data_IF_466879342072
#
_entry.id   IF_466879342072
#
_cell.length_a   1.000
_cell.length_b   1.000
_cell.length_c   1.000
_cell.angle_alpha   90.00
_cell.angle_beta   90.00
_cell.angle_gamma   90.00
#
_symmetry.space_group_name_H-M   'P 1'
#
loop_
_entity.id
_entity.type
_entity.pdbx_description
1 polymer ?
#
# COMPACT_ATOMS: atom_id res chain seq x y z
N UNK A 1 -21.41 28.60 -37.37
CA UNK A 1 -21.34 27.29 -36.38
C UNK A 1 -20.13 26.91 -35.95
N UNK A 2 -19.79 27.97 -34.55
CA UNK A 2 -18.47 27.21 -34.06
C UNK A 2 -18.70 25.70 -33.28
N UNK A 3 -17.74 25.07 -33.81
CA UNK A 3 -17.59 23.98 -33.31
C UNK A 3 -16.95 23.82 -31.94
N UNK A 4 -16.89 22.73 -31.28
CA UNK A 4 -16.02 22.41 -30.22
C UNK A 4 -14.57 22.99 -30.11
N UNK A 5 -14.49 21.74 -31.44
CA UNK A 5 -12.87 22.25 -31.67
C UNK A 5 -12.17 23.14 -31.89
N UNK A 6 -13.05 24.41 -32.19
CA UNK A 6 -13.18 25.80 -32.50
C UNK A 6 -12.59 26.42 -31.21
N UNK A 7 -12.98 26.07 -30.07
CA UNK A 7 -12.03 27.14 -28.54
C UNK A 7 -10.92 26.68 -28.21
N UNK A 8 -10.87 27.47 -27.34
CA UNK A 8 -9.31 28.33 -26.74
C UNK A 8 -8.49 26.53 -26.59
N UNK A 9 -7.18 26.60 -26.40
CA UNK A 9 -6.57 25.39 -26.00
C UNK A 9 -6.62 24.93 -24.65
N UNK A 10 -6.87 26.69 -23.79
CA UNK A 10 -7.04 26.45 -22.42
C UNK A 10 -8.67 26.35 -21.97
N UNK A 11 -9.93 25.92 -22.25
CA UNK A 11 -11.29 25.80 -22.30
C UNK A 11 -11.21 24.34 -22.92
N UNK A 12 -10.79 23.85 -23.90
CA UNK A 12 -10.51 22.57 -24.21
C UNK A 12 -9.72 21.58 -22.77
N UNK A 13 -8.34 22.08 -22.19
CA UNK A 13 -7.91 21.40 -21.29
C UNK A 13 -9.15 21.36 -20.12
N UNK A 14 -10.01 22.68 -19.71
CA UNK A 14 -10.80 22.79 -18.80
C UNK A 14 -11.83 21.67 -18.44
N UNK A 15 -12.41 21.59 -20.24
CA UNK A 15 -13.36 20.50 -20.00
C UNK A 15 -12.71 19.30 -20.18
N UNK A 16 -11.53 19.19 -20.34
CA UNK A 16 -10.52 17.95 -20.33
C UNK A 16 -10.18 17.59 -19.12
N UNK A 17 -10.00 18.36 -18.40
CA UNK A 17 -9.67 18.25 -17.11
C UNK A 17 -10.89 17.69 -16.00
N UNK A 18 -12.61 18.26 -16.33
CA UNK A 18 -13.59 18.03 -15.69
C UNK A 18 -13.97 16.88 -16.19
N UNK A 19 -13.50 16.78 -17.49
CA UNK A 19 -14.50 14.92 -17.75
C UNK A 19 -13.65 13.93 -17.12
N UNK A 20 -11.99 14.19 -17.39
CA UNK A 20 -11.37 13.42 -16.33
C UNK A 20 -10.86 11.98 -16.84
N UNK A 21 -9.92 11.35 -16.70
CA UNK A 21 -9.50 10.05 -17.08
C UNK A 21 -10.37 9.07 -17.22
N UNK A 22 -11.44 8.74 -16.26
CA UNK A 22 -12.39 7.56 -16.54
C UNK A 22 -13.38 7.87 -18.04
N UNK A 23 -13.85 9.14 -18.07
CA UNK A 23 -14.16 9.50 -19.41
C UNK A 23 -13.63 9.06 -20.74
N UNK A 24 -12.06 8.70 -20.99
CA UNK A 24 -11.41 8.21 -21.80
C UNK A 24 -11.22 6.26 -21.70
N UNK A 25 -11.02 5.85 -20.30
CA UNK A 25 -11.20 4.62 -20.04
C UNK A 25 -12.38 3.89 -20.44
N UNK A 26 -13.58 4.49 -20.60
CA UNK A 26 -14.91 3.63 -21.28
C UNK A 26 -15.04 3.63 -22.73
N UNK A 27 -14.31 4.36 -23.69
CA UNK A 27 -14.05 4.44 -24.76
C UNK A 27 -12.61 5.25 -25.35
N UNK A 28 -11.34 4.39 -25.33
CA UNK A 28 -10.63 4.51 -26.08
C UNK A 28 -10.56 5.58 -27.40
N UNK A 29 -11.86 5.16 -28.01
CA UNK A 29 -11.77 6.19 -29.09
C UNK A 29 -12.08 7.72 -29.20
N UNK A 30 -12.55 7.96 -27.92
CA UNK A 30 -12.47 9.54 -27.36
C UNK A 30 -11.25 10.42 -27.55
N UNK A 31 -10.36 9.11 -27.81
CA UNK A 31 -8.97 9.81 -27.86
C UNK A 31 -8.24 10.37 -29.72
N UNK A 32 -9.15 9.52 -30.44
CA UNK A 32 -9.18 9.45 -31.47
C UNK A 32 -9.96 10.61 -32.05
N UNK A 33 -10.38 11.55 -31.89
CA UNK A 33 -11.45 12.40 -32.68
C UNK A 33 -10.53 12.90 -33.59
N UNK A 34 -9.48 13.83 -33.22
CA UNK A 34 -8.56 14.53 -34.32
C UNK A 34 -7.16 14.94 -33.47
N UNK A 35 -6.00 15.18 -33.89
CA UNK A 35 -4.57 14.95 -33.33
C UNK A 35 -4.43 16.40 -32.71
N UNK A 36 -5.21 17.38 -32.83
CA UNK A 36 -5.79 18.46 -31.80
C UNK A 36 -6.15 18.32 -30.51
N UNK A 37 -7.35 17.58 -30.54
CA UNK A 37 -7.91 16.80 -29.54
C UNK A 37 -6.95 15.81 -28.68
N UNK A 38 -7.00 14.87 -29.51
CA UNK A 38 -5.63 13.57 -28.84
C UNK A 38 -4.51 14.26 -28.23
N UNK A 39 -3.65 15.58 -28.79
CA UNK A 39 -2.46 16.19 -28.33
C UNK A 39 -3.07 16.65 -27.09
N UNK A 40 -4.43 17.22 -26.54
CA UNK A 40 -5.19 17.84 -25.44
C UNK A 40 -5.39 16.70 -24.34
N UNK A 41 -5.97 15.57 -24.91
CA UNK A 41 -6.88 15.37 -24.21
C UNK A 41 -5.50 13.81 -23.49
N UNK A 42 -4.65 13.72 -23.74
CA UNK A 42 -3.57 12.67 -24.00
C UNK A 42 -2.69 12.76 -22.44
N UNK A 43 -2.62 14.19 -21.85
CA UNK A 43 -2.43 14.22 -20.78
C UNK A 43 -2.90 14.07 -19.38
N UNK A 44 -4.38 14.40 -19.63
CA UNK A 44 -5.50 14.43 -18.83
C UNK A 44 -5.63 12.36 -18.97
N UNK A 45 -5.91 12.35 -20.08
CA UNK A 45 -5.73 10.42 -19.60
C UNK A 45 -4.88 9.32 -18.71
N UNK A 46 -3.82 10.14 -19.27
CA UNK A 46 -2.41 9.31 -18.80
C UNK A 46 -2.25 9.95 -17.06
N UNK A 47 -2.87 11.30 -17.01
CA UNK A 47 -2.97 11.73 -15.48
C UNK A 47 -3.07 10.51 -14.44
N UNK A 48 -3.80 8.97 -14.81
CA UNK A 48 -3.91 8.28 -13.86
C UNK A 48 -3.56 7.14 -14.61
N UNK A 49 -2.71 6.28 -13.99
CA UNK A 49 -2.43 4.93 -14.30
C UNK A 49 -2.51 4.19 -13.36
N UNK A 50 -3.66 3.22 -14.34
CA UNK A 50 -4.02 1.76 -13.53
C UNK A 50 -3.46 0.73 -13.91
N UNK A 51 -2.21 -0.13 -13.29
CA UNK A 51 -1.96 -0.79 -13.81
C UNK A 51 -2.11 -2.23 -13.14
N UNK A 52 -2.75 -3.54 -13.63
CA UNK A 52 -1.92 -4.68 -14.06
C UNK A 52 -0.43 -5.55 -13.98
N UNK A 53 -0.66 -6.56 -13.02
CA UNK A 53 0.88 -7.17 -13.34
C UNK A 53 1.72 -7.11 -14.95
N UNK A 54 0.62 -8.03 -15.97
CA UNK A 54 0.26 -7.65 -17.68
C UNK A 54 0.30 -6.71 -17.85
N UNK A 55 -0.29 -5.67 -17.85
CA UNK A 55 -0.32 -4.23 -18.33
C UNK A 55 1.05 -3.33 -17.84
N UNK A 56 1.50 -3.55 -16.80
CA UNK A 56 3.00 -3.04 -16.37
C UNK A 56 4.00 -3.40 -17.42
N UNK A 57 4.23 -4.83 -17.03
CA UNK A 57 5.19 -5.91 -18.31
C UNK A 57 5.07 -4.82 -20.04
N UNK A 58 3.87 -4.91 -20.41
CA UNK A 58 3.49 -4.97 -21.62
C UNK A 58 3.75 -3.09 -22.15
N UNK A 59 3.68 -2.28 -21.04
CA UNK A 59 3.70 -0.78 -21.20
C UNK A 59 5.43 -0.91 -21.25
N UNK A 60 6.39 -1.50 -20.24
CA UNK A 60 7.56 -1.59 -20.39
C UNK A 60 8.61 -1.89 -21.41
N UNK A 61 7.50 -3.43 -22.42
CA UNK A 61 7.95 -3.84 -23.49
C UNK A 61 7.91 -2.59 -24.55
N UNK A 62 6.49 -1.72 -24.87
CA UNK A 62 6.47 -1.18 -25.38
C UNK A 62 7.33 0.31 -25.39
N UNK A 63 7.78 0.93 -24.08
CA UNK A 63 8.86 1.63 -23.90
C UNK A 63 9.93 1.57 -24.34
N UNK A 64 10.41 0.04 -24.55
CA UNK A 64 11.98 0.19 -25.10
C UNK A 64 12.00 0.07 -26.24
N UNK A 65 10.64 0.58 -26.96
CA UNK A 65 10.51 0.96 -28.52
C UNK A 65 9.88 2.22 -28.99
N UNK A 66 9.96 3.19 -27.86
CA UNK A 66 8.98 4.54 -28.38
C UNK A 66 9.79 5.38 -27.36
N UNK A 67 9.79 6.75 -27.69
CA UNK A 67 9.83 7.67 -26.80
C UNK A 67 8.49 8.03 -25.68
N UNK A 68 7.81 7.37 -25.68
CA UNK A 68 6.74 7.07 -25.05
C UNK A 68 6.77 7.47 -23.59
N UNK A 69 7.70 7.42 -22.71
CA UNK A 69 7.72 6.93 -21.33
C UNK A 69 8.23 8.85 -21.03
N UNK A 70 8.46 9.78 -22.29
CA UNK A 70 8.81 11.38 -21.55
C UNK A 70 7.58 11.86 -21.25
N UNK A 71 6.87 12.07 -22.14
CA UNK A 71 5.21 12.54 -21.48
C UNK A 71 4.29 11.93 -20.66
N UNK A 72 4.36 10.80 -19.97
CA UNK A 72 4.01 9.72 -19.33
C UNK A 72 4.65 10.06 -18.11
N UNK A 73 5.68 10.54 -17.51
CA UNK A 73 6.56 10.73 -16.53
C UNK A 73 6.16 12.05 -16.13
N UNK A 74 5.99 12.63 -17.16
CA UNK A 74 5.46 14.52 -17.24
C UNK A 74 4.46 14.60 -16.87
N UNK A 75 3.33 13.35 -16.87
CA UNK A 75 2.02 13.94 -16.64
C UNK A 75 1.30 13.35 -15.54
N UNK A 76 1.75 12.30 -15.27
CA UNK A 76 1.25 11.22 -14.41
C UNK A 76 1.07 11.57 -12.79
N UNK A 77 -0.17 11.86 -12.24
CA UNK A 77 -0.32 12.42 -11.22
C UNK A 77 -0.59 11.32 -10.07
N UNK A 78 -1.21 9.81 -10.60
CA UNK A 78 -1.29 9.22 -10.14
C UNK A 78 -1.10 7.45 -10.58
N UNK A 79 -0.64 6.62 -9.66
CA UNK A 79 -0.39 5.39 -10.39
C UNK A 79 -0.67 4.46 -9.44
N UNK A 80 -1.40 3.84 -9.33
CA UNK A 80 -2.17 2.39 -9.08
C UNK A 80 -1.80 1.42 -9.61
N UNK A 81 -0.93 0.14 -9.07
CA UNK A 81 -0.52 -1.01 -9.64
C UNK A 81 -1.19 -2.27 -8.50
N UNK A 82 -2.00 -2.80 -9.14
CA UNK A 82 -2.59 -4.56 -8.23
C UNK A 82 -1.98 -5.61 -8.91
N UNK A 83 -0.90 -6.57 -7.90
CA UNK A 83 -0.71 -7.41 -8.03
C UNK A 83 -1.21 -8.35 -7.65
N UNK A 84 -2.42 -9.44 -8.52
CA UNK A 84 -2.54 -10.16 -7.61
C UNK A 84 -1.58 -11.72 -8.11
N UNK A 85 -1.81 -12.40 -6.89
CA UNK A 85 -0.88 -13.80 -7.07
C UNK A 85 -1.63 -14.41 -8.20
N UNK A 86 -1.19 -15.14 -8.75
CA UNK A 86 -2.24 -16.25 -10.06
C UNK A 86 -3.04 -16.94 -8.86
N UNK A 87 -3.96 -16.96 -9.08
CA UNK A 87 -5.63 -17.58 -8.47
C UNK A 87 -5.38 -19.37 -9.30
N UNK A 88 -4.43 -19.83 -9.84
CA UNK A 88 -4.32 -20.94 -10.84
C UNK A 88 -5.00 -21.79 -9.73
N UNK A 89 -6.45 -22.18 -9.71
CA UNK A 89 -6.46 -23.00 -8.76
C UNK A 89 -6.56 -24.42 -8.87
N UNK A 90 -5.09 -24.66 -9.72
CA UNK A 90 -4.74 -25.91 -9.98
C UNK A 90 -4.44 -26.40 -9.21
N UNK A 91 -3.50 -25.89 -7.95
CA UNK A 91 -2.67 -26.00 -6.79
C UNK A 91 -3.42 -26.11 -5.34
N UNK A 92 -4.85 -25.19 -5.55
CA UNK A 92 -5.50 -25.55 -4.18
C UNK A 92 -6.39 -26.53 -4.31
N UNK A 93 -6.71 -27.06 -4.93
CA UNK A 93 -7.73 -28.41 -5.37
C UNK A 93 -7.69 -29.47 -3.81
N UNK A 94 -5.73 -29.42 -3.95
CA UNK A 94 -6.09 -30.41 -2.63
C UNK A 94 -6.62 -30.21 -1.44
N UNK A 95 -7.39 -30.77 -0.39
CA UNK A 95 -7.75 -30.21 0.86
C UNK A 95 -6.49 -29.37 1.87
N UNK A 96 -7.63 -28.93 2.44
CA UNK A 96 -6.48 -27.91 3.42
C UNK A 96 -5.36 -28.23 3.81
N UNK A 97 -4.12 -27.50 3.27
CA UNK A 97 -2.85 -28.26 3.56
C UNK A 97 -2.03 -28.46 4.92
N UNK A 98 -3.14 -27.44 5.64
CA UNK A 98 -2.79 -27.58 7.23
C UNK A 98 -3.45 -28.87 8.11
N UNK A 99 -4.03 -29.54 7.15
CA UNK A 99 -4.29 -30.64 8.13
C UNK A 99 -3.19 -31.89 7.46
N UNK A 100 -2.19 -31.55 6.75
CA UNK A 100 -1.00 -32.90 6.30
C UNK A 100 0.17 -31.70 6.33
N UNK A 101 0.88 -32.45 7.30
CA UNK A 101 2.30 -32.04 6.92
C UNK A 101 2.73 -32.46 5.83
N UNK A 102 2.51 -33.19 5.21
CA UNK A 102 3.30 -33.55 4.38
C UNK A 102 3.07 -32.98 2.88
N UNK A 103 2.13 -32.19 2.56
CA UNK A 103 1.55 -31.15 1.46
C UNK A 103 2.46 -29.89 1.76
N UNK A 104 2.73 -29.31 3.00
CA UNK A 104 3.54 -28.54 3.41
C UNK A 104 5.05 -28.96 2.62
N UNK A 105 5.49 -29.98 2.97
CA UNK A 105 6.95 -30.66 2.90
C UNK A 105 7.12 -30.65 1.46
N UNK A 106 6.04 -31.10 0.43
CA UNK A 106 6.17 -30.96 -1.01
C UNK A 106 5.68 -30.15 -1.79
N UNK A 107 5.47 -28.25 -0.69
CA UNK A 107 5.85 -27.35 -1.18
C UNK A 107 7.03 -26.81 -0.91
N UNK A 108 7.43 -27.00 -0.03
CA UNK A 108 8.96 -26.64 -0.08
C UNK A 108 10.12 -27.40 -0.88
N UNK A 109 9.72 -28.73 -1.52
CA UNK A 109 11.05 -29.07 -2.38
C UNK A 109 10.78 -29.05 -3.55
N UNK A 110 9.86 -27.90 -4.36
CA UNK A 110 9.58 -26.93 -5.27
C UNK A 110 10.37 -25.74 -4.83
N UNK A 111 11.54 -25.82 -4.71
CA UNK A 111 11.84 -23.95 -4.19
C UNK A 111 12.50 -23.33 -5.71
N UNK A 112 12.73 -23.81 -7.02
CA UNK A 112 12.25 -23.97 -8.01
C UNK A 112 11.33 -22.75 -8.62
N UNK A 113 10.16 -23.38 -7.95
CA UNK A 113 9.26 -22.36 -8.06
C UNK A 113 8.74 -21.07 -7.51
N UNK A 114 9.34 -20.89 -6.35
CA UNK A 114 9.75 -20.07 -4.96
C UNK A 114 10.22 -18.60 -6.12
N UNK A 115 11.43 -18.98 -6.35
CA UNK A 115 12.09 -17.99 -7.36
C UNK A 115 11.63 -17.47 -8.63
N UNK A 116 11.04 -18.19 -9.52
CA UNK A 116 9.71 -18.11 -10.63
C UNK A 116 9.28 -17.15 -9.91
N UNK A 117 8.19 -17.50 -8.76
CA UNK A 117 7.06 -16.19 -8.17
C UNK A 117 7.63 -15.43 -7.84
N UNK A 118 8.38 -15.51 -7.07
CA UNK A 118 9.25 -14.11 -6.87
C UNK A 118 9.34 -13.32 -7.60
N UNK A 119 10.10 -13.95 -8.91
CA UNK A 119 10.58 -13.20 -10.26
C UNK A 119 9.19 -12.72 -11.06
N UNK A 120 8.27 -13.08 -10.75
CA UNK A 120 6.91 -13.16 -11.65
C UNK A 120 6.62 -11.84 -10.78
N UNK A 121 6.40 -11.81 -9.55
CA UNK A 121 5.97 -10.56 -8.36
C UNK A 121 6.22 -9.60 -8.63
N UNK A 122 7.89 -9.32 -8.63
CA UNK A 122 8.45 -8.51 -8.84
C UNK A 122 8.67 -7.71 -9.82
N UNK A 123 9.06 -8.50 -11.16
CA UNK A 123 8.76 -8.15 -12.26
C UNK A 123 7.98 -6.73 -12.98
N UNK A 124 6.52 -6.99 -12.40
CA UNK A 124 6.09 -5.51 -12.39
C UNK A 124 6.47 -4.13 -11.89
N UNK A 125 6.99 -4.71 -10.35
CA UNK A 125 7.60 -3.60 -10.20
C UNK A 125 8.70 -2.92 -9.97
N UNK A 126 9.77 -3.44 -10.69
CA UNK A 126 11.16 -3.20 -11.28
C UNK A 126 10.64 -2.69 -12.56
N UNK A 127 9.86 -2.66 -13.21
CA UNK A 127 8.65 -2.36 -14.85
C UNK A 127 8.33 -1.18 -14.04
N UNK A 128 7.57 -0.82 -13.07
CA UNK A 128 6.66 0.50 -13.00
C UNK A 128 8.04 1.39 -11.86
N UNK A 129 9.01 0.97 -11.38
CA UNK A 129 10.02 1.63 -10.91
C UNK A 129 11.19 2.16 -12.47
N UNK A 130 11.36 1.50 -13.24
CA UNK A 130 11.92 1.79 -14.45
C UNK A 130 10.96 2.34 -15.24
N UNK A 131 9.69 3.02 -15.28
CA UNK A 131 8.97 3.71 -15.85
C UNK A 131 8.42 5.09 -15.31
N UNK A 132 8.71 5.01 -13.77
CA UNK A 132 8.08 6.19 -13.10
C UNK A 132 9.74 6.48 -12.22
N UNK A 133 11.06 6.65 -12.78
CA UNK A 133 12.01 6.56 -11.44
C UNK A 133 11.98 7.92 -11.06
N UNK A 134 12.61 7.78 -9.67
CA UNK A 134 12.22 8.92 -8.56
C UNK A 134 12.83 10.28 -9.44
N UNK A 135 13.50 10.82 -10.25
CA UNK A 135 14.65 11.82 -10.00
C UNK A 135 13.81 12.43 -11.46
N UNK A 136 13.10 11.55 -12.27
CA UNK A 136 11.95 12.45 -13.38
C UNK A 136 10.55 12.42 -12.88
N UNK A 137 10.50 11.70 -12.18
CA UNK A 137 8.92 11.45 -11.81
C UNK A 137 8.29 12.73 -10.74
N UNK A 138 7.96 13.74 -11.79
CA UNK A 138 7.72 15.19 -10.81
C UNK A 138 6.47 15.42 -10.75
N UNK A 139 5.37 15.01 -11.25
CA UNK A 139 3.85 15.39 -10.79
C UNK A 139 3.40 14.19 -9.86
N UNK A 140 3.76 12.75 -10.08
CA UNK A 140 3.61 11.89 -8.96
C UNK A 140 3.02 12.50 -7.42
N UNK A 141 1.22 12.83 -7.73
CA UNK A 141 1.21 12.43 -5.65
C UNK A 141 0.33 11.65 -5.15
N UNK A 142 0.19 10.84 -6.30
CA UNK A 142 -0.45 9.48 -5.53
C UNK A 142 0.25 8.88 -5.69
N UNK A 143 0.59 7.35 -4.81
CA UNK A 143 1.03 5.95 -5.32
C UNK A 143 0.59 4.69 -4.44
N UNK A 144 -0.47 4.06 -5.29
CA UNK A 144 -0.91 3.22 -4.48
C UNK A 144 -0.20 1.84 -4.85
N UNK A 145 0.10 1.16 -4.04
CA UNK A 145 0.68 -0.67 -4.46
C UNK A 145 0.22 -1.69 -3.51
N UNK A 146 -0.69 -2.52 -4.11
CA UNK A 146 -1.38 -3.78 -3.79
C UNK A 146 -0.83 -4.81 -4.51
N UNK A 147 -0.37 -5.84 -3.35
CA UNK A 147 0.04 -6.96 -3.44
C UNK A 147 -0.93 -8.14 -2.87
N UNK A 148 -2.17 -8.74 -3.54
CA UNK A 148 -2.86 -9.24 -2.90
C UNK A 148 -1.88 -11.44 -3.02
N UNK A 149 -1.41 -11.77 -2.17
CA UNK A 149 -1.41 -12.85 -2.47
C UNK A 149 -2.98 -13.53 -2.29
N UNK A 150 -2.83 -14.63 -3.30
CA UNK A 150 -4.17 -15.52 -3.98
C UNK A 150 -4.20 -16.42 -2.22
N UNK A 151 -4.96 -17.31 -2.39
CA UNK A 151 -4.66 -18.24 -1.76
C UNK A 151 -3.27 -18.54 -0.82
N UNK A 152 -2.53 -18.69 -1.68
CA UNK A 152 -1.13 -18.55 -0.64
C UNK A 152 -0.88 -18.13 0.56
N UNK A 153 -0.75 -18.81 1.19
CA UNK A 153 0.16 -17.77 2.95
C UNK A 153 0.94 -17.28 2.61
N UNK A 154 0.87 -15.55 2.82
CA UNK A 154 1.60 -15.01 2.70
C UNK A 154 2.98 -15.25 2.99
N UNK A 155 3.44 -16.15 3.73
CA UNK A 155 4.51 -16.57 3.71
C UNK A 155 5.80 -16.63 3.44
N UNK A 156 5.18 -17.49 1.83
CA UNK A 156 6.21 -17.20 0.89
C UNK A 156 6.44 -16.65 -0.58
N UNK A 157 5.87 -15.49 -0.40
CA UNK A 157 6.32 -14.40 -1.83
C UNK A 157 7.42 -13.81 -1.33
N UNK A 158 8.52 -13.67 -1.62
CA UNK A 158 9.51 -12.38 -1.66
C UNK A 158 9.21 -11.07 -2.03
N UNK A 159 9.10 -10.30 -1.86
CA UNK A 159 8.81 -8.86 -2.39
C UNK A 159 10.00 -8.28 -1.94
N UNK A 160 10.85 -8.10 -3.57
CA UNK A 160 12.19 -7.22 -3.13
C UNK A 160 11.71 -5.53 -2.74
N UNK A 161 12.80 -5.38 -1.93
CA UNK A 161 12.47 -3.77 -1.24
C UNK A 161 12.91 -2.94 -2.56
N UNK A 162 14.13 -3.07 -3.30
CA UNK A 162 14.71 -2.28 -4.33
C UNK A 162 13.74 -1.28 -4.97
N UNK A 163 12.66 -2.08 -5.76
CA UNK A 163 12.02 -1.55 -6.43
C UNK A 163 10.38 -0.59 -5.51
N UNK A 164 10.13 -1.40 -4.42
CA UNK A 164 9.32 -0.23 -3.84
C UNK A 164 10.03 0.80 -2.98
N UNK A 165 11.06 0.77 -2.94
CA UNK A 165 11.59 1.93 -2.23
C UNK A 165 12.18 2.67 -3.51
N UNK A 166 12.41 2.16 -4.56
CA UNK A 166 12.44 3.89 -5.54
C UNK A 166 11.11 4.14 -5.96
N UNK A 167 9.96 3.51 -5.66
CA UNK A 167 8.81 4.22 -6.12
C UNK A 167 8.21 5.00 -4.98
N UNK A 168 8.52 4.74 -3.57
CA UNK A 168 8.32 5.27 -2.44
C UNK A 168 9.24 6.86 -2.31
N UNK A 169 9.94 6.80 -2.81
CA UNK A 169 11.51 7.62 -3.26
C UNK A 169 11.27 9.07 -4.31
N UNK A 170 10.05 9.05 -4.89
CA UNK A 170 9.12 9.81 -5.43
C UNK A 170 9.34 10.82 -4.42
N UNK A 171 10.01 12.05 -4.50
CA UNK A 171 10.00 13.24 -3.61
C UNK A 171 8.48 14.25 -3.93
N UNK A 172 7.32 14.22 -5.14
CA UNK A 172 6.36 14.47 -5.50
C UNK A 172 5.22 14.10 -4.86
N UNK A 173 5.49 12.74 -4.08
CA UNK A 173 4.45 12.26 -3.39
C UNK A 173 3.70 12.66 -1.82
N UNK A 174 2.12 12.76 -2.24
CA UNK A 174 1.75 13.08 -0.92
C UNK A 174 0.83 12.63 -0.69
N UNK A 175 0.62 11.13 -1.15
CA UNK A 175 -0.69 10.12 -0.73
C UNK A 175 -0.13 9.46 -1.60
N UNK A 176 0.20 8.10 -0.24
CA UNK A 176 0.57 6.28 -0.37
C UNK A 176 -0.32 5.90 0.32
N UNK A 177 -0.46 4.34 -0.34
CA UNK A 177 -1.29 3.38 -0.22
C UNK A 177 -0.80 2.02 -0.31
N UNK A 178 0.18 1.03 0.54
CA UNK A 178 0.53 0.50 0.48
C UNK A 178 -0.25 -0.41 1.37
N UNK A 179 -0.48 -1.65 0.03
CA UNK A 179 -1.12 -3.21 1.05
C UNK A 179 -0.06 -4.06 0.29
N UNK A 180 0.45 -4.47 0.88
CA UNK A 180 2.44 -5.22 0.77
C UNK A 180 1.87 -6.53 1.95
N UNK A 181 0.70 -7.11 1.60
CA UNK A 181 0.47 -7.92 2.79
C UNK A 181 0.67 -9.30 2.61
N UNK A 182 1.69 -9.95 1.31
CA UNK A 182 2.79 -10.81 1.45
C UNK A 182 4.05 -10.15 1.60
N UNK A 183 5.03 -11.11 2.38
CA UNK A 183 6.44 -10.82 3.21
C UNK A 183 7.22 -10.05 2.36
N UNK A 184 7.48 -8.74 2.12
CA UNK A 184 8.29 -7.93 2.15
C UNK A 184 9.69 -8.58 2.98
N UNK A 185 9.80 -9.93 2.57
CA UNK A 185 11.16 -10.72 3.42
C UNK A 185 12.25 -9.70 3.06
N UNK A 186 12.81 -8.66 4.07
CA UNK A 186 14.20 -8.06 4.59
C UNK A 186 14.80 -9.25 5.08
N UNK A 187 14.79 -10.22 4.13
CA UNK A 187 15.51 -11.98 5.07
C UNK A 187 17.09 -11.21 4.06
N UNK A 188 17.76 -10.86 5.16
CA UNK A 188 19.36 -10.87 4.82
C UNK A 188 19.78 -12.28 3.85
N UNK A 189 20.19 -13.00 3.03
CA UNK A 189 20.46 -13.61 2.47
C UNK A 189 21.84 -14.45 3.42
N UNK A 190 22.36 -13.41 4.24
CA UNK A 190 23.16 -13.63 4.95
C UNK A 190 23.46 -13.13 6.20
N UNK A 191 22.48 -13.27 7.29
CA UNK A 191 22.55 -12.92 8.91
C UNK A 191 22.81 -10.89 8.34
N UNK A 192 22.79 -10.22 7.80
CA UNK A 192 22.92 -8.90 7.85
C UNK A 192 21.42 -8.26 7.52
N UNK A 193 20.91 -8.29 8.77
CA UNK A 193 19.82 -7.10 8.63
C UNK A 193 19.82 -6.10 7.73
N UNK A 194 19.43 -6.04 6.98
CA UNK A 194 19.16 -4.71 5.81
C UNK A 194 19.33 -3.03 7.38
N UNK A 195 20.18 -2.47 6.80
CA UNK A 195 20.99 -1.10 7.18
C UNK A 195 19.75 -0.43 7.42
N UNK A 196 18.39 -0.30 5.92
CA UNK A 196 17.25 -0.07 5.99
C UNK A 196 16.30 -0.46 5.57
N UNK A 197 15.19 -0.01 6.57
CA UNK A 197 14.14 -1.39 6.62
C UNK A 197 12.90 0.04 6.07
N UNK A 198 12.35 -0.69 4.96
CA UNK A 198 10.82 0.30 4.30
C UNK A 198 10.58 1.31 5.42
N UNK A 199 9.85 0.95 6.87
CA UNK A 199 9.40 1.41 7.94
C UNK A 199 10.28 3.04 8.12
N UNK A 200 11.53 2.89 8.02
CA UNK A 200 12.30 4.23 8.15
C UNK A 200 12.02 4.84 7.37
N UNK A 201 12.27 4.70 5.98
CA UNK A 201 11.67 5.62 4.41
C UNK A 201 10.42 6.09 4.44
N UNK A 202 9.23 4.85 5.10
CA UNK A 202 7.75 5.90 5.29
C UNK A 202 8.02 6.84 6.21
N UNK A 203 8.48 6.52 7.59
CA UNK A 203 8.88 7.89 8.53
C UNK A 203 9.22 9.14 8.27
N UNK A 204 10.24 8.94 7.47
CA UNK A 204 10.68 10.39 6.72
C UNK A 204 10.10 10.95 6.06
N UNK A 205 9.17 10.00 5.24
CA UNK A 205 8.10 10.71 4.29
C UNK A 205 6.44 11.26 5.11
N UNK A 206 6.41 11.39 6.44
CA UNK A 206 5.62 11.57 6.90
C UNK A 206 5.35 12.95 7.01
N UNK A 207 6.50 13.80 7.22
CA UNK A 207 5.97 15.81 6.54
C UNK A 207 6.09 16.50 5.91
N UNK A 208 5.90 15.48 4.49
CA UNK A 208 5.38 15.30 3.45
C UNK A 208 3.89 15.06 2.71
N UNK A 209 3.93 13.70 3.41
CA UNK A 209 2.62 13.36 3.08
C UNK A 209 1.11 13.88 3.75
N UNK A 210 -0.01 13.90 2.84
CA UNK A 210 -1.01 14.09 3.18
C UNK A 210 -1.78 13.05 3.79
N UNK A 211 -1.53 12.14 3.12
CA UNK A 211 -2.55 10.24 3.75
C UNK A 211 -1.21 9.51 3.21
N UNK A 212 -1.36 8.66 4.71
CA UNK A 212 -0.98 7.58 4.46
C UNK A 212 -1.74 6.32 4.61
N UNK A 213 -1.85 5.20 3.81
CA UNK A 213 -2.71 3.81 4.30
C UNK A 213 -1.35 2.71 3.95
N UNK A 214 -1.19 2.09 5.04
CA UNK A 214 -0.10 0.99 4.90
C UNK A 214 -0.71 -0.09 5.83
N UNK A 215 -0.42 -1.33 5.00
CA UNK A 215 0.17 -3.07 5.20
C UNK A 215 1.24 -3.55 4.95
N UNK A 216 1.94 -4.19 5.60
CA UNK A 216 3.05 -4.42 5.02
C UNK A 216 2.99 -5.68 5.75
N UNK A 217 3.78 -7.15 5.07
CA UNK A 217 4.26 -8.12 5.72
C UNK A 217 4.93 -8.55 7.14
N UNK A 218 5.83 -6.95 7.11
CA UNK A 218 7.01 -6.68 8.72
C UNK A 218 6.66 -4.97 8.62
N UNK A 219 6.70 -4.66 9.75
CA UNK A 219 6.49 -3.40 10.26
C UNK A 219 7.51 -3.54 11.96
N UNK A 220 7.40 -2.43 12.16
CA UNK A 220 7.80 -2.15 13.58
C UNK A 220 7.56 -0.18 13.91
N UNK A 221 7.40 -0.31 15.25
CA UNK A 221 7.30 1.02 15.68
C UNK A 221 7.79 2.22 15.33
N UNK A 222 8.85 2.16 14.90
CA UNK A 222 9.84 3.33 14.09
C UNK A 222 8.61 3.84 12.75
N UNK A 223 8.09 3.43 12.18
CA UNK A 223 7.02 3.84 11.20
C UNK A 223 6.54 4.88 12.12
N UNK A 224 6.13 4.94 13.25
CA UNK A 224 5.27 5.84 13.96
C UNK A 224 5.99 7.11 14.85
N UNK A 225 7.69 6.69 14.57
CA UNK A 225 8.33 7.55 15.77
C UNK A 225 8.29 9.20 15.50
N UNK A 226 8.02 10.10 16.17
CA UNK A 226 8.43 11.60 15.56
C UNK A 226 9.45 11.81 14.85
N UNK A 227 9.03 12.81 13.15
CA UNK A 227 10.55 12.83 13.37
C UNK A 227 10.90 13.89 13.75
N UNK A 228 12.34 13.39 14.24
CA UNK A 228 13.76 14.54 15.20
C UNK A 228 13.83 15.91 14.50
N UNK A 229 13.77 16.58 14.87
CA UNK A 229 15.13 17.62 14.63
C UNK A 229 15.79 17.62 15.25
N UNK A 230 16.80 18.11 14.51
CA UNK A 230 18.22 17.82 14.85
C UNK A 230 18.71 18.61 16.24
N UNK A 231 17.79 19.64 16.64
CA UNK A 231 18.61 20.70 17.90
C UNK A 231 17.16 20.49 18.85
N UNK A 232 16.07 20.02 18.76
CA UNK A 232 14.79 19.86 19.95
C UNK A 232 14.02 19.11 20.09
N UNK A 233 13.74 18.36 21.54
CA UNK A 233 13.19 17.35 21.61
C UNK A 233 11.76 17.32 21.37
N UNK A 234 11.35 18.47 20.83
CA UNK A 234 10.02 18.91 19.74
C UNK A 234 10.01 18.28 18.38
N UNK A 235 9.76 17.08 18.39
CA UNK A 235 9.67 16.55 16.72
C UNK A 235 8.90 17.47 15.91
N UNK A 236 9.11 17.02 14.67
CA UNK A 236 8.72 18.28 13.39
C UNK A 236 7.58 18.60 13.49
N UNK A 237 6.80 19.53 13.22
CA UNK A 237 5.24 19.25 12.95
C UNK A 237 4.76 18.81 11.53
N UNK A 238 3.72 17.61 11.81
CA UNK A 238 3.30 17.14 10.35
C UNK A 238 2.29 17.47 9.65
N UNK A 239 2.47 19.20 9.11
CA UNK A 239 1.21 20.44 9.03
C UNK A 239 0.53 19.93 7.95
N UNK A 240 0.97 19.03 6.62
CA UNK A 240 0.12 18.58 5.88
C UNK A 240 -0.54 17.17 5.94
N UNK A 241 -0.11 16.25 7.14
CA UNK A 241 -0.38 15.11 7.34
C UNK A 241 -1.90 15.22 7.79
N UNK A 242 -3.60 14.80 7.28
CA UNK A 242 -3.95 14.95 7.47
C UNK A 242 -5.00 13.30 7.72
N UNK A 243 -4.61 12.28 6.88
CA UNK A 243 -4.71 10.82 7.43
C UNK A 243 -3.41 9.67 7.37
N UNK A 244 -3.67 8.75 8.68
CA UNK A 244 -2.69 7.78 9.12
C UNK A 244 -3.57 6.65 9.08
N UNK A 245 -3.61 5.89 8.61
CA UNK A 245 -4.00 4.43 8.40
C UNK A 245 -3.04 3.45 8.46
N UNK A 246 -2.93 2.45 9.88
CA UNK A 246 -2.13 1.72 9.62
C UNK A 246 -3.02 0.13 10.09
N UNK A 247 -2.68 -0.91 9.21
CA UNK A 247 -2.97 -2.20 9.34
C UNK A 247 -2.38 -3.08 9.39
N UNK A 248 -2.26 -3.62 11.17
CA UNK A 248 -1.37 -4.31 11.74
C UNK A 248 -2.17 -5.85 11.43
N UNK A 249 -2.85 -6.57 10.40
CA UNK A 249 -3.67 -7.22 10.09
C UNK A 249 -3.32 -7.86 8.79
N UNK A 250 -2.69 -9.23 8.73
CA UNK A 250 -2.25 -9.80 7.47
C UNK A 250 -3.17 -10.64 7.34
N UNK A 251 -3.88 -11.12 6.78
CA UNK A 251 -4.64 -12.03 6.44
C UNK A 251 -3.91 -13.38 5.78
N UNK A 252 -4.64 -14.64 6.18
CA UNK A 252 -3.80 -16.41 6.02
C UNK A 252 -4.85 -16.83 5.73
N UNK A 253 -6.11 -16.35 4.35
CA UNK A 253 -7.08 -17.37 4.69
C UNK A 253 -8.23 -17.34 5.11
N UNK A 254 -8.36 -18.19 6.32
CA UNK A 254 -9.56 -17.83 7.24
C UNK A 254 -9.18 -17.05 8.27
N UNK A 255 -8.21 -16.97 8.71
CA UNK A 255 -7.50 -16.55 9.91
C UNK A 255 -6.40 -14.71 9.93
N UNK A 256 -6.28 -14.27 10.48
CA UNK A 256 -5.02 -13.25 10.51
C UNK A 256 -3.79 -13.60 11.23
N UNK A 257 -2.58 -13.18 10.91
CA UNK A 257 -1.78 -12.69 11.19
C UNK A 257 -0.92 -11.66 11.84
N UNK A 258 0.07 -11.10 12.94
CA UNK A 258 0.22 -9.83 13.01
C UNK A 258 1.64 -9.51 12.30
N UNK A 259 1.89 -8.42 11.97
CA UNK A 259 3.47 -8.18 10.68
C UNK A 259 4.55 -8.67 11.50
N UNK A 260 5.99 -8.93 11.22
CA UNK A 260 6.50 -9.22 11.91
C UNK A 260 7.54 -8.12 12.27
N UNK A 261 7.89 -7.92 13.37
CA UNK A 261 8.52 -6.88 13.73
C UNK A 261 9.99 -6.68 13.11
N UNK A 262 10.17 -5.91 12.16
CA UNK A 262 11.89 -5.59 11.46
C UNK A 262 13.07 -5.51 12.55
N UNK A 263 12.83 -5.88 13.43
CA UNK A 263 13.97 -6.46 14.77
C UNK A 263 13.73 -6.87 15.54
N UNK A 264 12.59 -7.24 15.88
CA UNK A 264 11.62 -7.98 16.80
C UNK A 264 10.72 -9.10 15.77
N UNK A 265 10.32 -10.12 17.00
CA UNK A 265 9.65 -11.89 16.29
C UNK A 265 8.17 -11.16 16.30
N UNK A 266 7.93 -9.73 16.88
CA UNK A 266 6.44 -9.68 16.98
C UNK A 266 6.15 -7.92 16.90
N UNK A 267 5.33 -7.65 16.21
CA UNK A 267 4.50 -6.10 16.56
C UNK A 267 3.99 -5.90 17.92
N UNK A 268 4.49 -4.85 18.53
CA UNK A 268 3.69 -4.72 19.64
C UNK A 268 2.97 -3.50 19.20
N UNK A 269 1.39 -3.96 19.02
CA UNK A 269 0.50 -3.29 18.94
C UNK A 269 0.03 -2.19 19.94
N UNK A 270 0.33 -1.79 20.90
CA UNK A 270 0.45 -1.25 22.17
C UNK A 270 0.84 -0.66 22.07
N UNK A 271 2.14 -0.41 22.02
CA UNK A 271 3.72 0.47 21.33
C UNK A 271 3.28 1.33 20.29
N UNK A 272 2.76 0.69 18.86
CA UNK A 272 2.41 1.59 17.98
C UNK A 272 1.33 2.30 17.93
N UNK A 273 -0.05 2.37 18.94
CA UNK A 273 -1.07 2.80 18.95
C UNK A 273 -0.63 4.25 20.28
N UNK A 274 0.22 3.93 21.30
CA UNK A 274 1.18 4.89 21.97
C UNK A 274 1.91 6.29 21.00
N UNK A 275 2.48 5.48 19.97
CA UNK A 275 3.23 6.03 18.75
C UNK A 275 2.49 6.91 18.07
N UNK A 276 1.34 6.43 17.61
CA UNK A 276 0.51 7.22 16.61
C UNK A 276 -0.65 8.55 17.52
N UNK A 277 -1.00 8.21 18.84
CA UNK A 277 -1.29 9.28 20.14
C UNK A 277 -0.56 10.05 20.09
N UNK A 278 1.06 9.85 20.11
CA UNK A 278 2.05 11.29 19.79
C UNK A 278 2.18 11.63 18.52
N UNK A 279 1.81 11.58 17.77
CA UNK A 279 1.96 11.86 16.82
C UNK A 279 1.15 12.47 15.67
N UNK A 280 -0.38 12.23 16.69
CA UNK A 280 -1.68 13.14 15.99
C UNK A 280 -1.29 14.46 17.02
N UNK A 281 -0.31 14.49 18.37
CA UNK A 281 0.13 15.56 18.77
C UNK A 281 1.10 16.47 17.97
N UNK A 282 1.56 16.06 16.92
CA UNK A 282 2.45 16.74 15.93
C UNK A 282 1.61 17.41 14.77
N UNK A 283 0.19 16.94 14.34
CA UNK A 283 -0.70 16.61 13.08
C UNK A 283 -1.22 18.18 13.62
N UNK A 284 -1.39 19.05 12.43
CA UNK A 284 -2.40 20.48 12.76
C UNK A 284 -3.58 20.06 12.44
N UNK A 285 -4.16 19.45 11.22
CA UNK A 285 -5.67 19.32 10.93
C UNK A 285 -5.17 18.06 10.90
N UNK A 286 -5.64 16.70 11.57
CA UNK A 286 -6.18 15.04 11.82
C UNK A 286 -7.34 14.99 11.28
N UNK A 287 -7.81 14.30 9.93
CA UNK A 287 -8.92 13.87 9.69
C UNK A 287 -9.32 12.88 10.15
N UNK A 288 -8.26 11.81 10.00
CA UNK A 288 -8.57 10.26 10.51
C UNK A 288 -7.02 9.83 10.77
N UNK A 289 -6.87 8.92 11.61
CA UNK A 289 -6.13 8.54 12.55
C UNK A 289 -6.22 7.16 13.14
N UNK A 290 -6.10 6.15 12.43
CA UNK A 290 -6.65 4.75 12.67
C UNK A 290 -5.72 3.54 12.75
N UNK A 291 -5.35 2.71 13.85
CA UNK A 291 -4.87 1.45 13.64
C UNK A 291 -5.75 0.40 13.45
N UNK A 292 -5.54 -0.59 12.92
CA UNK A 292 -6.61 -1.65 12.67
C UNK A 292 -5.87 -2.95 12.58
N UNK A 293 -6.10 -3.54 13.82
CA UNK A 293 -5.39 -5.04 13.81
C UNK A 293 -6.55 -6.05 14.40
N UNK A 294 -6.71 -7.26 14.96
CA UNK A 294 -7.33 -8.55 14.96
C UNK A 294 -7.03 -8.80 16.40
N UNK A 295 -8.49 -9.37 16.97
CA UNK A 295 -8.38 -9.89 17.80
C UNK A 295 -8.87 -11.58 18.23
N UNK A 296 -9.06 -12.85 18.56
CA UNK A 296 -9.76 -13.64 18.62
C UNK A 296 -10.99 -13.39 19.54
N UNK A 297 -11.77 -13.74 19.13
CA UNK A 297 -13.06 -13.80 20.57
C UNK A 297 -14.21 -14.75 19.74
N UNK A 298 -14.30 -15.96 20.70
CA UNK A 298 -15.00 -16.89 20.86
C UNK A 298 -14.55 -17.81 19.78
N UNK A 299 -12.86 -18.14 19.30
CA UNK A 299 -12.75 -19.03 18.25
C UNK A 299 -12.76 -18.32 16.73
N UNK A 300 -13.38 -16.82 16.88
CA UNK A 300 -14.12 -15.75 15.95
C UNK A 300 -12.58 -14.73 15.69
N UNK A 301 -11.72 -14.65 14.58
CA UNK A 301 -10.94 -13.59 14.15
C UNK A 301 -12.09 -12.94 13.46
N UNK A 302 -11.77 -11.62 14.99
CA UNK A 302 -12.53 -10.11 14.69
C UNK A 302 -11.49 -9.44 13.74
N UNK A 303 -12.16 -8.46 12.39
CA UNK A 303 -10.90 -7.24 12.50
C UNK A 303 -11.28 -5.62 13.50
N UNK A 304 -10.79 -5.25 13.92
CA UNK A 304 -11.05 -4.16 14.70
C UNK A 304 -9.96 -2.74 14.02
N UNK A 305 -10.99 -1.57 14.06
CA UNK A 305 -10.31 -0.38 13.42
C UNK A 305 -10.53 0.35 14.77
N UNK A 306 -9.27 1.06 15.57
CA UNK A 306 -9.15 1.68 16.97
C UNK A 306 -8.65 3.34 15.89
N UNK A 307 -9.41 4.00 15.87
CA UNK A 307 -9.48 5.89 15.78
C UNK A 307 -8.78 6.55 16.81
N UNK A 308 -7.43 6.52 16.88
CA UNK A 308 -6.80 7.79 17.58
C UNK A 308 -7.59 9.12 17.16
N UNK A 309 -7.70 9.30 16.00
CA UNK A 309 -8.77 10.58 15.68
C UNK A 309 -10.13 9.73 14.30
N UNK A 310 -11.29 10.70 14.90
CA UNK A 310 -11.58 11.04 16.20
C UNK A 310 -11.35 10.08 17.39
N UNK A 311 -11.36 10.63 18.55
CA UNK A 311 -10.78 9.99 19.45
C UNK A 311 -12.09 8.86 19.99
N UNK A 312 -11.18 7.73 20.61
CA UNK A 312 -11.73 6.61 21.20
C UNK A 312 -12.47 5.85 20.90
N UNK A 313 -12.77 5.75 18.81
CA UNK A 313 -13.51 4.75 18.70
C UNK A 313 -13.28 3.66 18.22
N UNK A 314 -13.87 2.89 18.60
CA UNK A 314 -13.61 1.59 18.41
C UNK A 314 -14.66 0.87 17.35
N UNK A 315 -14.47 -0.28 15.92
CA UNK A 315 -15.43 -0.28 15.41
C UNK A 315 -14.45 -1.81 14.66
N UNK A 316 -15.64 -2.68 15.04
CA UNK A 316 -15.71 -4.14 14.14
C UNK A 316 -15.65 -3.99 12.53
N UNK A 317 -14.97 -4.57 11.71
CA UNK A 317 -14.60 -4.19 10.79
C UNK A 317 -14.84 -5.69 9.81
N UNK A 318 -15.52 -5.55 8.62
CA UNK A 318 -15.07 -6.67 8.00
C UNK A 318 -14.37 -6.74 7.56
N UNK A 319 -13.99 -7.93 6.76
CA UNK A 319 -12.64 -8.13 5.85
C UNK A 319 -12.46 -7.42 4.62
N UNK A 320 -13.79 -7.37 3.98
CA UNK A 320 -13.29 -6.82 2.54
C UNK A 320 -14.34 -5.33 2.61
N UNK A 321 -13.81 -4.24 4.09
CA UNK A 321 -14.56 -3.19 4.24
C UNK A 321 -13.51 -2.36 3.68
N UNK A 322 -13.45 -1.26 3.62
CA UNK A 322 -12.56 -0.10 3.24
C UNK A 322 -12.05 0.26 4.01
N UNK A 323 -10.60 0.39 4.27
CA UNK A 323 -9.95 0.94 6.10
C UNK A 323 -10.50 2.14 6.26
N UNK A 324 -11.05 3.02 5.65
CA UNK A 324 -11.59 4.32 5.57
C UNK A 324 -12.94 4.62 6.12
N UNK A 325 -13.35 3.03 6.16
CA UNK A 325 -15.16 2.97 5.91
C UNK A 325 -15.72 3.33 7.27
N UNK A 326 -16.67 4.63 7.80
CA UNK A 326 -17.66 4.91 8.76
C UNK A 326 -18.65 4.02 8.82
N UNK A 327 -18.68 2.71 8.37
CA UNK A 327 -19.74 1.88 8.61
C UNK A 327 -19.72 0.91 9.52
N UNK A 328 -18.51 0.51 10.33
CA UNK A 328 -18.25 -0.79 11.71
C UNK A 328 -19.67 -0.49 12.40
N UNK A 329 -20.07 -1.46 13.23
CA UNK A 329 -20.66 -1.18 14.62
C UNK A 329 -19.79 -1.18 15.52
N UNK A 330 -20.06 -0.07 16.19
CA UNK A 330 -18.94 0.26 17.55
C UNK A 330 -18.87 -0.48 18.61
N UNK A 331 -17.74 -0.70 19.31
CA UNK A 331 -17.90 -1.68 20.57
C UNK A 331 -17.19 -1.49 21.18
N UNK A 332 -16.49 -1.88 22.63
CA UNK A 332 -16.18 -1.54 23.78
C UNK A 332 -15.08 -2.18 23.24
N UNK A 333 -13.62 -1.12 23.61
CA UNK A 333 -11.79 -1.97 22.87
C UNK A 333 -11.66 -3.18 23.55
N UNK A 334 -11.38 -4.09 23.00
CA UNK A 334 -10.76 -5.28 23.15
C UNK A 334 -9.81 -5.29 24.00
N UNK A 335 -8.63 -4.39 23.84
CA UNK A 335 -7.34 -3.91 24.06
C UNK A 335 -7.37 -2.92 25.18
N UNK A 336 -8.51 -2.57 26.18
CA UNK A 336 -8.69 -1.44 27.08
C UNK A 336 -7.82 -1.26 28.18
N UNK A 337 -6.75 -0.38 28.31
CA UNK A 337 -5.78 -0.33 29.38
C UNK A 337 -7.07 -0.90 30.79
N UNK A 338 -6.80 -2.15 31.07
CA UNK A 338 -6.60 -2.64 32.39
C UNK A 338 -6.60 -1.82 33.48
N UNK A 339 -8.18 -1.22 34.20
CA UNK A 339 -7.94 0.05 34.80
C UNK A 339 -7.92 -0.65 36.15
N UNK A 340 -7.39 -2.07 36.21
CA UNK A 340 -7.65 -2.97 37.37
C UNK A 340 -6.54 -4.59 36.81
N UNK A 341 -5.61 -4.71 37.30
CA UNK A 341 -4.62 -5.69 36.73
C UNK A 341 -4.81 -7.05 36.78
N UNK A 342 -5.91 -7.07 36.06
CA UNK A 342 -6.39 -8.09 35.87
C UNK A 342 -5.41 -9.28 34.55
N UNK A 343 -4.95 -10.25 34.59
CA UNK A 343 -3.74 -10.64 33.27
C UNK A 343 -4.85 -10.76 32.48
N UNK A 344 -5.00 -10.01 31.58
CA UNK A 344 -5.35 -10.86 29.78
C UNK A 344 -4.51 -11.64 29.37
N UNK A 345 -4.80 -12.98 29.52
CA UNK A 345 -4.23 -14.33 29.19
C UNK A 345 -3.76 -13.91 27.61
N UNK A 346 -2.28 -14.15 27.36
CA UNK A 346 -1.54 -14.27 26.57
C UNK A 346 -2.19 -15.70 25.77
N UNK A 347 -3.19 -15.37 24.92
CA UNK A 347 -3.45 -17.01 24.30
C UNK A 347 -2.15 -17.24 23.79
N UNK A 348 -1.27 -18.51 24.28
CA UNK A 348 -0.28 -19.11 23.62
C UNK A 348 -0.69 -19.65 21.86
N UNK A 349 -0.18 -19.55 20.92
CA UNK A 349 -0.18 -20.41 20.09
C UNK A 349 1.21 -20.86 20.27
#
# INVERSE_FOLDING_TARGET
MTGLLDLAAELLLQILEDLGPEFFRQDIRRLAICKRWHALAWPTFIAELNLSSSSTLRLTYISKRSAFLTPLRHSVKTARLSLQGDNDSSFCSSANPLNHPKALESYFQDEVTLDERSARLNAPLHALASILPPDSTTRLRSLQLRVHGGNIPPSYLPLHPAPVLSLVSIVSLTSLDLDLAGHVTFWPEENRMPEVHLCAVLNNLLPQLVSLRCRMGSMCEHLLHPPTCDDHEGGKPLKRMKELIVNASIPTGAHYRYPFGCRRPRVDVKAMKRQMERLVGLMENPRLVRLMCHAVEYDVYQLYARDVVPRGRCLVMRADEAWDTEGGKRMVDPFGEDKDGGVVGEAGL
#
